data_IF_041189788877
#
_entry.id   IF_041189788877
#
_cell.length_a   1.000
_cell.length_b   1.000
_cell.length_c   1.000
_cell.angle_alpha   90.00
_cell.angle_beta   90.00
_cell.angle_gamma   90.00
#
_symmetry.space_group_name_H-M   'P 1'
#
loop_
_entity.id
_entity.type
_entity.pdbx_description
1 polymer ?
#
# COMPACT_ATOMS: atom_id res chain seq x y z
N UNK A 1 -11.02 -22.22 -9.92
CA UNK A 1 -9.41 -23.01 -10.12
C UNK A 1 -9.53 -22.22 -8.86
N UNK A 2 -8.20 -22.57 -8.35
CA UNK A 2 -7.89 -22.63 -6.63
C UNK A 2 -7.42 -21.24 -6.68
N UNK A 3 -7.22 -20.20 -6.06
CA UNK A 3 -7.31 -19.28 -6.38
C UNK A 3 -6.36 -18.61 -5.25
N UNK A 4 -4.96 -17.52 -5.37
CA UNK A 4 -4.39 -16.84 -4.42
C UNK A 4 -5.02 -15.75 -3.58
N UNK A 5 -4.64 -15.52 -2.61
CA UNK A 5 -5.32 -14.82 -1.68
C UNK A 5 -4.68 -13.62 -1.22
N UNK A 6 -4.97 -12.06 -1.05
CA UNK A 6 -4.31 -11.24 0.21
C UNK A 6 -5.36 -11.39 1.45
N UNK A 7 -4.64 -11.39 2.52
CA UNK A 7 -5.38 -11.46 3.84
C UNK A 7 -5.20 -10.00 4.20
N UNK A 8 -5.75 -9.46 4.71
CA UNK A 8 -5.61 -8.87 6.17
C UNK A 8 -5.82 -9.23 6.94
N UNK A 9 -5.27 -9.19 8.20
CA UNK A 9 -4.88 -9.18 9.66
C UNK A 9 -4.25 -8.55 10.92
N UNK A 10 -5.03 -8.65 11.73
CA UNK A 10 -5.01 -7.66 13.04
C UNK A 10 -4.76 -8.42 14.23
N UNK A 11 -3.39 -8.25 14.44
CA UNK A 11 -2.85 -8.81 15.59
C UNK A 11 -2.82 -8.17 17.21
N UNK A 12 -3.28 -8.92 17.84
CA UNK A 12 -3.37 -8.07 19.39
C UNK A 12 -1.90 -7.94 20.06
N UNK A 13 -1.81 -6.82 20.62
CA UNK A 13 -0.63 -6.23 20.79
C UNK A 13 -0.45 -5.96 22.36
N UNK A 14 -0.81 -4.73 22.91
CA UNK A 14 -1.10 -4.39 24.15
C UNK A 14 -2.50 -3.76 24.56
N UNK A 15 -3.07 -4.15 24.86
CA UNK A 15 -4.44 -4.13 25.64
C UNK A 15 -5.55 -3.89 24.58
N UNK A 16 -6.37 -3.27 24.42
CA UNK A 16 -6.78 -3.15 23.01
C UNK A 16 -6.60 -2.43 21.67
N UNK A 17 -4.85 -2.29 21.46
CA UNK A 17 -4.81 -2.33 20.47
C UNK A 17 -4.44 -2.99 19.47
N UNK A 18 -4.59 -2.68 18.31
CA UNK A 18 -4.49 -3.93 17.11
C UNK A 18 -2.99 -3.63 16.36
N UNK A 19 -2.26 -4.66 15.85
CA UNK A 19 -1.15 -4.28 14.63
C UNK A 19 -2.02 -4.91 14.09
N UNK A 20 -1.97 -3.99 12.74
CA UNK A 20 -2.82 -4.73 11.06
C UNK A 20 -1.51 -5.06 10.32
N UNK A 21 -1.26 -5.79 9.48
CA UNK A 21 -0.56 -6.87 8.58
C UNK A 21 -1.45 -7.61 7.37
N UNK A 22 -0.16 -7.48 6.30
CA UNK A 22 -1.16 -8.13 5.61
C UNK A 22 -0.23 -9.73 5.10
N UNK A 23 -1.15 -10.70 4.74
CA UNK A 23 -1.08 -12.65 4.42
C UNK A 23 -1.33 -12.39 2.68
N UNK A 24 0.17 -12.54 2.52
CA UNK A 24 -0.18 -13.78 0.62
C UNK A 24 -0.62 -14.85 1.02
N UNK A 25 -1.77 -15.62 0.66
CA UNK A 25 -1.90 -17.22 0.52
C UNK A 25 -1.59 -17.54 -0.51
N UNK A 26 -1.25 -18.82 -0.72
CA UNK A 26 -1.30 -19.78 -2.29
C UNK A 26 -2.96 -20.21 -2.36
N UNK A 27 -2.64 -21.01 -3.27
CA UNK A 27 -3.84 -21.97 -3.92
C UNK A 27 -4.74 -22.53 -2.91
N UNK A 28 -3.98 -23.07 -1.75
CA UNK A 28 -4.33 -24.08 -0.59
C UNK A 28 -4.31 -23.29 0.52
N UNK A 29 -4.78 -22.48 0.47
CA UNK A 29 -4.47 -21.61 1.87
C UNK A 29 -3.16 -21.29 2.53
N UNK A 30 -2.50 -21.71 2.27
CA UNK A 30 -1.18 -21.61 2.66
C UNK A 30 -0.30 -20.13 2.98
N UNK A 31 0.23 -19.90 3.92
CA UNK A 31 0.86 -18.84 4.11
C UNK A 31 2.32 -18.79 3.60
N UNK A 32 1.99 -17.94 2.33
CA UNK A 32 3.46 -17.75 1.26
C UNK A 32 4.16 -16.45 1.79
N UNK A 33 3.96 -15.47 2.37
CA UNK A 33 4.60 -14.49 2.95
C UNK A 33 3.69 -13.35 3.72
N UNK A 34 4.19 -12.78 4.56
CA UNK A 34 3.93 -11.73 5.45
C UNK A 34 4.47 -10.15 5.12
N UNK A 35 3.67 -8.98 5.15
CA UNK A 35 4.35 -7.65 4.89
C UNK A 35 4.12 -6.99 6.42
N UNK A 36 4.42 -6.08 6.75
CA UNK A 36 4.34 -5.37 7.82
C UNK A 36 5.07 -4.12 8.43
N UNK A 37 4.70 -2.93 9.32
CA UNK A 37 5.82 -1.60 9.32
C UNK A 37 5.52 -2.35 11.33
N UNK A 38 6.88 -2.39 11.59
CA UNK A 38 6.97 -2.65 12.67
C UNK A 38 8.49 -1.76 13.14
N UNK A 39 8.25 -1.46 14.96
CA UNK A 39 9.29 -0.28 15.53
C UNK A 39 10.47 -1.22 15.05
N UNK A 40 11.13 -1.26 14.67
CA UNK A 40 13.12 -1.62 15.03
C UNK A 40 13.55 -1.31 15.41
N UNK A 41 14.82 -1.63 16.70
CA UNK A 41 15.38 -1.18 17.22
C UNK A 41 17.08 -0.73 16.29
N UNK A 42 16.83 0.22 16.42
CA UNK A 42 18.37 0.75 15.53
C UNK A 42 19.39 0.08 15.60
N UNK A 43 19.89 -0.47 16.83
CA UNK A 43 21.21 -1.24 17.82
C UNK A 43 21.52 -2.36 17.29
N UNK A 44 20.03 -3.36 17.63
CA UNK A 44 20.35 -4.61 16.62
C UNK A 44 19.49 -4.89 15.83
N UNK A 45 18.77 -3.85 14.46
CA UNK A 45 17.95 -4.48 13.79
C UNK A 45 16.95 -5.18 13.84
N UNK A 46 16.55 -5.26 14.81
CA UNK A 46 15.49 -6.52 15.47
C UNK A 46 14.12 -5.75 15.47
N UNK A 47 13.11 -7.01 14.69
CA UNK A 47 11.61 -6.16 14.68
C UNK A 47 11.13 -6.59 16.05
N UNK A 48 10.42 -5.56 16.49
CA UNK A 48 9.09 -5.78 17.70
C UNK A 48 8.21 -5.11 17.15
N UNK A 49 6.60 -5.73 17.71
CA UNK A 49 5.38 -5.04 17.51
C UNK A 49 5.23 -4.24 17.70
N UNK A 50 5.42 -3.51 18.74
CA UNK A 50 5.39 -2.34 19.40
C UNK A 50 6.46 -1.31 20.06
N UNK A 51 7.30 -0.79 19.91
CA UNK A 51 8.29 0.65 20.08
C UNK A 51 8.16 0.71 21.50
N UNK A 52 8.99 1.01 22.71
CA UNK A 52 8.20 1.84 23.62
C UNK A 52 9.49 2.84 23.74
N UNK A 53 10.53 3.22 22.87
CA UNK A 53 11.50 4.37 22.63
C UNK A 53 11.61 4.69 21.92
N UNK A 54 11.04 6.03 21.05
CA UNK A 54 10.95 6.56 19.89
C UNK A 54 12.46 7.01 19.42
N UNK A 55 13.42 7.18 20.23
CA UNK A 55 14.70 7.64 19.94
C UNK A 55 15.47 6.69 19.62
N UNK A 56 15.32 5.38 20.07
CA UNK A 56 16.00 4.18 19.63
C UNK A 56 15.05 3.35 18.84
N UNK A 57 13.73 3.64 18.64
CA UNK A 57 12.96 2.36 17.81
C UNK A 57 12.84 3.17 16.72
N UNK A 58 12.67 2.39 15.61
CA UNK A 58 12.30 3.59 13.62
C UNK A 58 11.31 2.76 13.55
N UNK A 59 10.39 3.29 12.60
CA UNK A 59 9.52 2.73 11.82
C UNK A 59 10.18 1.76 10.94
N UNK A 60 10.13 0.42 10.49
CA UNK A 60 10.85 -0.12 9.37
C UNK A 60 9.29 -1.11 8.26
N UNK A 61 9.42 -1.20 7.22
CA UNK A 61 8.64 -2.08 6.61
C UNK A 61 9.46 -2.92 6.73
N UNK A 62 8.79 -4.99 6.63
CA UNK A 62 9.13 -5.60 7.13
C UNK A 62 8.64 -6.96 5.96
N UNK A 63 9.61 -8.08 5.41
CA UNK A 63 8.75 -9.03 4.05
C UNK A 63 9.12 -10.12 4.86
N UNK A 64 8.22 -11.13 5.29
CA UNK A 64 8.78 -12.52 5.87
C UNK A 64 8.47 -13.06 4.58
N UNK A 65 8.75 -13.90 3.79
CA UNK A 65 8.67 -14.76 2.79
C UNK A 65 8.73 -16.10 3.34
N UNK A 66 7.72 -16.74 3.59
CA UNK A 66 7.86 -18.41 4.06
C UNK A 66 8.03 -19.80 3.45
N UNK A 67 7.37 -19.25 1.93
CA UNK A 67 7.31 -20.17 1.16
C UNK A 67 8.81 -20.32 0.01
N UNK A 68 9.14 -21.51 -0.04
CA UNK A 68 10.84 -21.45 -0.85
C UNK A 68 10.96 -20.88 -2.03
N UNK A 69 9.61 -21.76 -2.96
CA UNK A 69 9.78 -21.43 -3.78
C UNK A 69 9.73 -19.44 -4.19
N UNK A 70 8.58 -19.41 -3.63
CA UNK A 70 8.11 -17.75 -3.41
C UNK A 70 9.09 -16.74 -2.99
N UNK A 71 10.12 -16.95 -1.83
CA UNK A 71 11.42 -16.88 -1.65
C UNK A 71 12.67 -16.52 -2.57
N UNK A 72 12.58 -17.73 -3.16
CA UNK A 72 13.74 -17.92 -4.61
C UNK A 72 13.23 -17.08 -5.69
N UNK A 73 12.22 -17.08 -5.85
CA UNK A 73 12.00 -16.12 -7.39
C UNK A 73 11.94 -14.48 -6.85
N UNK A 74 11.92 -14.01 -5.58
CA UNK A 74 12.12 -12.51 -4.63
C UNK A 74 14.10 -12.35 -5.06
N UNK A 75 14.45 -13.44 -5.14
CA UNK A 75 15.95 -13.23 -4.50
C UNK A 75 15.84 -13.27 -2.91
N UNK A 76 15.45 -13.42 -1.83
CA UNK A 76 15.14 -13.91 -0.63
C UNK A 76 15.13 -15.19 -0.55
N UNK A 77 16.17 -14.86 1.15
CA UNK A 77 16.03 -16.30 1.84
C UNK A 77 14.89 -16.31 2.55
N UNK A 78 14.21 -17.75 2.84
CA UNK A 78 13.08 -18.57 3.44
C UNK A 78 13.36 -17.46 4.88
N UNK A 79 12.40 -17.26 5.39
CA UNK A 79 12.01 -16.02 6.88
C UNK A 79 10.72 -17.21 7.55
N UNK A 80 11.45 -17.30 9.21
CA UNK A 80 10.47 -18.19 9.72
C UNK A 80 10.06 -17.75 10.81
N UNK A 81 9.64 -16.28 10.84
CA UNK A 81 9.68 -15.30 11.49
C UNK A 81 8.01 -14.88 11.38
N UNK A 82 7.24 -15.38 12.31
CA UNK A 82 5.71 -15.06 11.84
C UNK A 82 4.74 -14.36 12.92
N UNK A 83 3.68 -13.69 12.23
CA UNK A 83 3.01 -13.01 13.31
C UNK A 83 1.49 -13.25 12.67
N UNK A 84 1.30 -14.75 12.10
CA UNK A 84 0.02 -15.36 11.92
C UNK A 84 -0.34 -16.08 13.75
N UNK A 85 -1.14 -15.78 13.70
CA UNK A 85 -2.00 -16.49 14.56
C UNK A 85 -3.44 -17.54 14.45
N UNK A 86 -4.06 -18.09 14.94
CA UNK A 86 -5.29 -18.35 14.76
C UNK A 86 -6.31 -17.91 14.79
N UNK A 87 -5.82 -17.21 16.25
CA UNK A 87 -7.79 -16.10 16.80
C UNK A 87 -7.34 -14.81 16.94
N UNK A 88 -6.83 -14.37 15.69
CA UNK A 88 -6.75 -13.20 15.40
C UNK A 88 -7.60 -13.10 13.78
N UNK A 89 -8.31 -11.59 13.98
CA UNK A 89 -9.69 -11.29 12.78
C UNK A 89 -8.80 -11.25 11.89
N UNK A 90 -9.41 -11.83 10.40
CA UNK A 90 -8.61 -11.89 8.96
C UNK A 90 -9.72 -11.69 8.32
N UNK A 91 -9.47 -10.86 7.23
CA UNK A 91 -10.47 -10.99 6.08
C UNK A 91 -9.06 -10.89 4.46
N UNK A 92 -9.56 -12.12 3.68
CA UNK A 92 -9.64 -12.04 2.05
C UNK A 92 -9.85 -10.51 1.54
N UNK A 93 -9.06 -9.86 1.33
CA UNK A 93 -9.92 -8.78 0.50
C UNK A 93 -9.19 -8.95 -0.82
N UNK A 94 -8.51 -10.01 -1.77
CA UNK A 94 -8.37 -10.48 -3.14
C UNK A 94 -7.94 -11.90 -3.33
N UNK A 95 -8.98 -12.26 -4.33
CA UNK A 95 -8.09 -13.53 -4.79
C UNK A 95 -8.51 -13.08 -6.05
N UNK A 96 -7.70 -14.05 -6.77
CA UNK A 96 -7.60 -14.20 -8.23
C UNK A 96 -6.61 -15.12 -8.61
N UNK A 97 -5.93 -15.18 -9.95
CA UNK A 97 -4.94 -16.17 -10.75
C UNK A 97 -3.85 -15.64 -9.73
N UNK A 98 -2.63 -16.64 -9.57
CA UNK A 98 -1.67 -16.16 -8.81
C UNK A 98 -0.69 -15.24 -9.49
N UNK A 99 -0.51 -14.96 -11.39
CA UNK A 99 0.09 -13.60 -11.49
C UNK A 99 -0.46 -12.34 -11.18
N UNK A 100 -1.92 -12.18 -11.19
CA UNK A 100 -2.27 -11.11 -10.68
C UNK A 100 -1.82 -10.88 -9.07
N UNK A 101 -2.31 -11.42 -8.40
CA UNK A 101 -2.22 -11.43 -7.01
C UNK A 101 -0.44 -11.37 -6.63
N UNK A 102 0.23 -11.65 -7.24
CA UNK A 102 1.57 -11.75 -6.83
C UNK A 102 1.79 -10.85 -7.27
N UNK A 103 1.43 -9.78 -8.81
CA UNK A 103 1.79 -8.59 -9.11
C UNK A 103 1.66 -7.69 -8.12
N UNK A 104 0.40 -7.57 -7.53
CA UNK A 104 0.06 -6.60 -6.46
C UNK A 104 0.75 -6.67 -5.29
N UNK A 105 0.55 -8.15 -4.65
CA UNK A 105 1.41 -8.29 -3.37
C UNK A 105 3.41 -8.19 -3.61
N UNK A 106 3.65 -8.18 -5.03
CA UNK A 106 5.04 -7.73 -5.65
C UNK A 106 5.65 -6.07 -5.24
N UNK A 107 4.32 -5.13 -5.81
CA UNK A 107 4.03 -4.12 -6.08
C UNK A 107 4.46 -3.54 -4.53
N UNK A 108 3.99 -4.01 -3.39
CA UNK A 108 4.08 -3.43 -2.27
C UNK A 108 5.92 -3.86 -1.50
N UNK A 109 5.60 -5.01 -2.07
CA UNK A 109 7.32 -5.75 -1.47
C UNK A 109 8.32 -4.42 -2.32
N UNK A 110 8.48 -4.04 -3.57
CA UNK A 110 9.15 -2.94 -4.23
C UNK A 110 9.77 -2.04 -3.23
N UNK A 111 8.59 -1.42 -2.67
CA UNK A 111 8.32 -0.16 -1.85
C UNK A 111 9.44 -0.20 -0.87
N UNK A 112 9.40 -1.47 -0.02
CA UNK A 112 9.96 -1.32 1.25
C UNK A 112 11.15 -1.20 1.49
N UNK A 113 12.23 -0.66 0.57
CA UNK A 113 13.39 -0.33 0.74
C UNK A 113 13.12 0.83 0.53
N UNK A 114 12.53 2.12 0.19
CA UNK A 114 11.59 3.14 -0.11
C UNK A 114 11.57 3.91 1.49
N UNK A 115 10.69 2.82 1.47
CA UNK A 115 9.51 3.30 3.27
C UNK A 115 10.55 3.16 4.38
N UNK A 116 11.91 1.78 4.14
CA UNK A 116 12.89 1.89 4.82
C UNK A 116 13.58 3.47 5.37
N UNK A 117 14.51 3.94 4.06
CA UNK A 117 14.78 5.16 3.65
C UNK A 117 14.28 6.56 4.31
N UNK A 118 13.24 6.04 4.60
CA UNK A 118 12.77 7.79 5.16
C UNK A 118 12.93 7.85 6.44
N UNK A 119 13.81 6.81 7.27
CA UNK A 119 14.31 6.69 8.67
C UNK A 119 13.53 7.06 9.43
N UNK A 120 12.20 6.95 9.86
CA UNK A 120 11.27 7.55 10.52
C UNK A 120 11.33 6.75 11.73
N UNK A 121 11.34 7.86 13.09
CA UNK A 121 11.03 7.34 14.45
C UNK A 121 9.58 6.79 14.96
N UNK A 122 9.72 5.02 15.45
CA UNK A 122 8.68 4.55 15.96
C UNK A 122 7.85 5.59 17.37
N UNK A 123 6.53 6.16 17.06
CA UNK A 123 6.28 7.15 18.32
C UNK A 123 6.00 5.65 19.27
N UNK A 124 6.11 6.15 20.27
CA UNK A 124 6.16 5.75 21.76
C UNK A 124 5.02 4.76 21.96
N UNK A 125 4.81 3.29 22.25
CA UNK A 125 3.81 2.79 22.24
C UNK A 125 2.51 2.59 20.96
N UNK A 126 3.06 2.90 20.08
CA UNK A 126 2.15 3.60 18.60
C UNK A 126 1.35 3.97 18.15
N UNK A 127 1.65 5.64 19.42
CA UNK A 127 0.87 7.34 18.93
C UNK A 127 1.50 7.93 19.13
N UNK A 128 0.87 9.13 18.94
CA UNK A 128 1.38 10.43 19.19
C UNK A 128 0.45 11.44 20.18
N UNK A 129 0.71 11.72 21.22
CA UNK A 129 -0.28 12.42 22.08
C UNK A 129 -0.32 14.05 21.23
N UNK A 130 0.03 14.22 20.32
CA UNK A 130 0.37 15.58 19.76
C UNK A 130 0.60 15.72 17.66
N UNK A 131 -0.16 16.00 16.88
CA UNK A 131 0.42 16.29 15.44
C UNK A 131 -0.44 14.65 15.15
N UNK A 132 0.52 13.78 14.01
CA UNK A 132 -0.11 12.87 12.83
C UNK A 132 0.93 11.53 13.81
N UNK A 133 -0.16 10.73 13.76
CA UNK A 133 0.75 9.46 14.17
C UNK A 133 0.60 8.85 13.06
N UNK A 134 1.73 8.55 12.65
CA UNK A 134 2.77 7.54 11.49
C UNK A 134 3.23 6.34 12.24
N UNK A 135 3.13 4.61 11.92
CA UNK A 135 3.19 3.90 13.06
C UNK A 135 2.92 2.26 11.92
N UNK A 136 3.21 1.25 12.83
CA UNK A 136 2.68 0.38 12.19
C UNK A 136 1.33 0.00 10.83
N UNK A 137 0.30 0.74 11.50
CA UNK A 137 -0.90 0.49 11.06
C UNK A 137 -0.88 1.98 9.57
N UNK A 138 0.11 2.52 9.67
CA UNK A 138 0.26 3.64 8.30
C UNK A 138 0.90 2.75 7.70
N UNK A 139 1.80 1.81 7.84
CA UNK A 139 2.67 1.15 6.86
C UNK A 139 2.03 0.10 6.26
N UNK A 140 0.97 -0.17 7.17
CA UNK A 140 -0.51 -1.50 6.79
C UNK A 140 -1.04 -0.57 5.97
N UNK A 141 -1.50 0.63 6.05
CA UNK A 141 -2.47 1.00 5.03
C UNK A 141 -1.63 1.61 3.66
N UNK A 142 -0.39 1.98 3.75
CA UNK A 142 0.35 2.13 2.68
C UNK A 142 0.71 1.11 2.03
N UNK A 143 0.95 -0.55 2.49
CA UNK A 143 0.82 -1.29 1.41
C UNK A 143 -0.70 -1.63 0.63
N UNK A 144 -1.83 -1.43 1.28
CA UNK A 144 -2.78 -2.00 1.04
C UNK A 144 -3.19 -0.91 -0.39
N UNK A 145 -2.99 0.42 -0.37
CA UNK A 145 -2.85 1.25 -1.53
C UNK A 145 -2.03 1.08 -2.52
N UNK A 146 -0.79 0.59 -2.27
CA UNK A 146 0.20 -0.18 -3.17
C UNK A 146 -0.30 -1.05 -3.98
N UNK A 147 -1.14 -2.32 -3.22
CA UNK A 147 -1.32 -3.40 -3.80
C UNK A 147 -3.11 -3.19 -4.42
N UNK A 148 -3.37 -2.12 -4.69
CA UNK A 148 -4.53 -1.47 -4.94
C UNK A 148 -6.04 -2.37 -4.24
N UNK A 149 -5.48 -2.48 -2.80
CA UNK A 149 -6.70 -3.82 -2.29
C UNK A 149 -7.20 -2.52 -1.28
N UNK A 150 -8.66 -3.08 -0.54
CA UNK A 150 -9.43 -2.65 0.00
C UNK A 150 -8.66 -2.66 1.67
N UNK A 151 -8.11 -1.18 2.09
CA UNK A 151 -7.78 -1.67 3.60
C UNK A 151 -8.66 -1.50 4.46
N UNK A 152 -9.00 -2.81 5.54
CA UNK A 152 -9.57 -3.14 6.45
C UNK A 152 -9.61 -2.58 7.82
N UNK A 153 -10.33 -2.22 8.20
CA UNK A 153 -10.44 -1.96 10.06
C UNK A 153 -10.90 -2.58 10.56
N UNK A 154 -10.38 -3.10 11.44
CA UNK A 154 -11.15 -4.05 12.69
C UNK A 154 -11.40 -3.65 13.77
N UNK A 155 -12.92 -4.09 13.92
CA UNK A 155 -14.04 -3.31 14.42
C UNK A 155 -13.82 -3.41 16.32
N UNK A 156 -13.18 -4.20 16.16
CA UNK A 156 -12.89 -4.32 18.21
C UNK A 156 -11.82 -4.01 18.85
N UNK A 157 -10.57 -3.18 18.02
CA UNK A 157 -8.88 -2.95 18.35
C UNK A 157 -8.89 -1.58 18.05
N UNK A 158 -8.38 -0.73 18.48
CA UNK A 158 -7.82 0.38 18.26
C UNK A 158 -6.33 0.24 17.48
N UNK A 159 -6.60 1.09 15.80
CA UNK A 159 -5.95 1.47 15.45
C UNK A 159 -5.39 2.29 14.62
N UNK A 160 -4.39 3.13 15.76
CA UNK A 160 -3.50 4.49 15.85
C UNK A 160 -2.77 4.47 14.55
N UNK A 161 -2.93 5.61 13.77
CA UNK A 161 -2.18 5.64 12.08
C UNK A 161 -2.66 4.73 11.13
N UNK A 162 -3.74 4.16 11.16
CA UNK A 162 -4.08 3.98 9.94
C UNK A 162 -5.12 4.74 9.26
N UNK A 163 -5.19 5.65 9.58
CA UNK A 163 -5.69 6.93 8.96
C UNK A 163 -4.63 7.69 7.91
N UNK A 164 -3.18 7.05 8.56
CA UNK A 164 -1.66 8.14 7.86
C UNK A 164 -1.28 7.10 6.92
N UNK A 165 -0.28 7.28 6.26
CA UNK A 165 0.70 7.08 4.92
C UNK A 165 1.58 7.37 5.35
N UNK A 166 2.76 6.42 5.17
CA UNK A 166 4.01 6.37 5.03
C UNK A 166 4.56 6.99 3.57
N UNK A 167 3.64 6.91 2.55
CA UNK A 167 3.92 7.80 1.53
C UNK A 167 3.31 9.00 1.34
N UNK A 168 3.26 9.83 0.40
CA UNK A 168 2.29 11.21 -0.07
C UNK A 168 1.21 10.43 -1.05
N UNK A 169 0.30 11.02 -0.83
CA UNK A 169 -0.85 10.62 -2.05
C UNK A 169 -0.29 10.61 -3.73
N UNK A 170 0.35 11.08 -4.33
CA UNK A 170 1.01 10.71 -5.24
C UNK A 170 2.19 9.96 -5.36
N UNK A 171 3.03 9.98 -4.24
CA UNK A 171 4.41 9.06 -4.97
C UNK A 171 3.20 7.37 -4.62
N UNK A 172 2.28 7.37 -3.50
CA UNK A 172 1.26 6.20 -3.18
C UNK A 172 1.01 5.87 -4.99
N UNK A 173 0.15 6.58 -6.03
CA UNK A 173 0.03 6.75 -6.47
C UNK A 173 0.76 5.89 -8.02
N UNK A 174 1.72 6.83 -8.02
CA UNK A 174 3.70 6.56 -8.77
C UNK A 174 3.41 5.10 -8.61
N UNK A 175 3.31 4.34 -7.53
CA UNK A 175 4.29 3.32 -7.25
C UNK A 175 2.94 2.24 -7.13
N UNK A 176 1.87 2.39 -7.41
CA UNK A 176 0.24 1.37 -6.90
C UNK A 176 0.81 0.37 -8.38
N UNK A 177 0.07 -0.37 -7.56
CA UNK A 177 -0.47 -1.39 -8.82
C UNK A 177 -1.64 -1.37 -10.05
N UNK A 178 -1.30 -1.51 -11.01
CA UNK A 178 -2.50 -0.82 -12.24
C UNK A 178 -2.83 -1.84 -12.58
N UNK A 179 -3.75 -2.44 -12.99
CA UNK A 179 -4.18 -3.75 -13.83
C UNK A 179 -3.93 -3.55 -15.05
N UNK A 180 -3.49 -4.75 -15.82
CA UNK A 180 -3.02 -4.53 -17.16
C UNK A 180 -4.13 -3.81 -18.02
N UNK A 181 -5.37 -3.42 -18.26
CA UNK A 181 -6.34 -2.67 -19.17
C UNK A 181 -6.19 -1.39 -18.51
N UNK A 182 -5.51 -1.09 -17.41
CA UNK A 182 -5.56 0.67 -16.84
C UNK A 182 -4.11 0.78 -17.87
N UNK A 183 -3.55 0.23 -17.60
CA UNK A 183 -2.09 0.63 -18.31
C UNK A 183 -1.92 0.60 -19.51
N UNK A 184 -3.46 0.43 -20.38
CA UNK A 184 -3.32 0.36 -21.49
C UNK A 184 -3.82 1.70 -21.74
N UNK A 185 -4.92 1.82 -21.52
CA UNK A 185 -5.55 3.09 -20.96
C UNK A 185 -4.89 4.14 -20.64
N UNK A 186 -3.94 4.17 -20.02
CA UNK A 186 -3.05 5.64 -19.62
C UNK A 186 -1.62 5.68 -20.36
N UNK A 187 -1.67 4.34 -21.22
CA UNK A 187 -0.68 4.26 -22.71
C UNK A 187 -1.64 4.84 -23.64
N UNK A 188 -3.03 5.31 -23.55
CA UNK A 188 -3.01 5.12 -24.96
C UNK A 188 -2.92 6.90 -25.45
N UNK A 189 -2.93 7.35 -26.86
CA UNK A 189 -2.45 8.36 -27.30
C UNK A 189 -3.55 9.13 -27.03
N UNK A 190 -3.10 10.71 -26.31
CA UNK A 190 -4.94 11.52 -25.98
C UNK A 190 -5.76 11.77 -27.76
N UNK A 191 -6.76 11.74 -27.96
CA UNK A 191 -7.35 12.14 -29.22
C UNK A 191 -6.93 12.96 -29.63
N UNK A 192 -6.71 12.81 -30.64
CA UNK A 192 -6.01 14.16 -31.67
C UNK A 192 -7.46 14.99 -31.80
N UNK A 193 -6.56 16.55 -31.12
CA UNK A 193 -7.45 17.19 -31.75
C UNK A 193 -7.45 17.48 -33.11
N UNK A 194 -8.50 17.19 -33.14
CA UNK A 194 -9.71 17.07 -34.89
C UNK A 194 -8.80 18.53 -35.79
N UNK A 195 -7.81 18.64 -36.40
CA UNK A 195 -7.65 19.50 -36.88
C UNK A 195 -9.07 20.31 -37.92
N UNK A 196 -10.19 19.38 -38.44
CA UNK A 196 -11.16 19.93 -39.27
C UNK A 196 -12.22 20.97 -38.48
N UNK A 197 -11.75 22.31 -38.09
CA UNK A 197 -12.39 23.36 -38.15
C UNK A 197 -12.09 24.49 -39.22
N UNK A 198 -11.67 24.37 -40.74
CA UNK A 198 -11.60 24.80 -41.70
C UNK A 198 -12.18 25.91 -41.95
N UNK A 199 -12.06 26.98 -41.74
CA UNK A 199 -13.02 28.65 -41.75
C UNK A 199 -13.01 28.72 -42.98
N UNK A 200 -14.69 28.52 -43.58
CA UNK A 200 -14.75 28.95 -44.89
C UNK A 200 -15.90 30.11 -44.45
N UNK A 201 -15.81 31.43 -45.25
CA UNK A 201 -16.35 33.09 -44.96
C UNK A 201 -17.87 32.70 -46.42
N UNK A 202 -18.65 33.44 -46.23
CA UNK A 202 -19.69 33.74 -46.81
C UNK A 202 -20.92 34.85 -46.19
N UNK A 203 -20.76 35.89 -46.04
CA UNK A 203 -21.55 36.93 -46.71
C UNK A 203 -23.27 37.06 -46.34
N UNK A 204 -23.06 38.16 -45.28
CA UNK A 204 -24.29 38.90 -45.58
C UNK A 204 -23.83 40.47 -45.43
N UNK A 205 -24.00 41.29 -46.29
CA UNK A 205 -23.42 42.92 -46.43
C UNK A 205 -23.89 43.70 -45.41
N UNK A 206 -23.48 44.94 -45.14
CA UNK A 206 -24.00 46.08 -45.95
C UNK A 206 -24.56 46.29 -44.30
N UNK A 207 -24.22 47.03 -42.71
CA UNK A 207 -24.10 48.96 -43.32
C UNK A 207 -24.62 49.52 -41.67
N UNK A 208 -24.21 50.13 -40.86
CA UNK A 208 -23.08 51.34 -41.15
C UNK A 208 -23.54 52.12 -39.24
N UNK A 209 -21.93 52.31 -38.88
CA UNK A 209 -22.05 53.45 -38.40
C UNK A 209 -22.85 53.53 -37.03
N UNK A 210 -22.27 54.12 -35.86
CA UNK A 210 -21.15 55.15 -34.98
C UNK A 210 -20.98 54.70 -34.08
N UNK A 211 -19.23 54.78 -33.73
CA UNK A 211 -19.34 55.16 -32.37
C UNK A 211 -19.42 56.26 -32.30
N UNK A 212 -19.75 56.19 -30.45
CA UNK A 212 -19.49 57.32 -29.04
C UNK A 212 -20.23 58.27 -28.95
N UNK A 213 -20.76 58.36 -27.71
CA UNK A 213 -21.31 60.12 -27.11
C UNK A 213 -22.65 59.08 -26.53
#
# INVERSE_FOLDING_TARGET
MPNYAIEARSLGVIGIAGHAFWVLRDEHGKAVAELHGLATDRQTGQAIPIGTDATRHALRAWHYPHDPAYAHSIGEKVDSTTYIRDDQPARTVATGDKREILERWNTAVRAVPELNAQDRDYPNYGFKVFGETVNSNSAYRTFGELMDVPVQRFSRRLEPGVGNRMLSPERTEELRYHAPDEREQQRAPAPAADPTRADHPDHTMLQQIRDKV
#
